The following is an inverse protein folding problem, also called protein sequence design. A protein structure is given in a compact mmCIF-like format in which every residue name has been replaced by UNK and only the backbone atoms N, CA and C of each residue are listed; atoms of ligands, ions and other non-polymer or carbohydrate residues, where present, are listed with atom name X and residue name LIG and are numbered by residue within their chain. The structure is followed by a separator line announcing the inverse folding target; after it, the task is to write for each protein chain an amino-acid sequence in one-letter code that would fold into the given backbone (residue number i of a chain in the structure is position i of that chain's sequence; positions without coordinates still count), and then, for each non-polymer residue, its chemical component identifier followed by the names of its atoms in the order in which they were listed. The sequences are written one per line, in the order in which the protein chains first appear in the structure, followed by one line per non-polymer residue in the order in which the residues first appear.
data_IF_573556940838
#
_entry.id   IF_573556940838
#
_cell.length_a   1.000
_cell.length_b   1.000
_cell.length_c   1.000
_cell.angle_alpha   90.00
_cell.angle_beta   90.00
_cell.angle_gamma   90.00
#
_symmetry.space_group_name_H-M   'P 1'
#
loop_
_entity.id
_entity.type
_entity.pdbx_description
1 polymer ?
#
# COMPACT_ATOMS: atom_id res chain seq x y z
N UNK A 1 8.61 80.48 20.49
CA UNK A 1 8.90 79.63 22.04
C UNK A 1 7.39 79.61 22.46
N UNK A 2 7.50 77.98 22.40
CA UNK A 2 5.94 77.14 23.30
C UNK A 2 6.25 76.32 24.00
N UNK A 3 6.02 76.29 24.78
CA UNK A 3 6.41 75.13 25.60
C UNK A 3 5.96 73.51 25.82
N UNK A 4 6.40 72.46 25.27
CA UNK A 4 6.14 71.12 25.94
C UNK A 4 4.56 71.16 26.27
N UNK A 5 4.64 70.10 25.04
CA UNK A 5 3.34 69.09 25.18
C UNK A 5 3.24 67.80 26.06
N UNK A 6 2.47 67.52 26.52
CA UNK A 6 2.74 66.55 28.27
C UNK A 6 2.06 65.17 27.61
N UNK A 7 2.60 63.94 27.94
CA UNK A 7 2.53 62.68 27.65
C UNK A 7 1.17 62.15 28.23
N UNK A 8 0.87 61.72 27.31
CA UNK A 8 -0.02 60.38 27.33
C UNK A 8 0.02 58.92 26.37
N UNK A 9 0.68 58.27 27.08
CA UNK A 9 1.10 57.07 26.20
C UNK A 9 0.59 55.87 27.28
N UNK A 10 -0.13 55.28 26.96
CA UNK A 10 -0.27 53.81 27.45
C UNK A 10 -1.85 53.07 27.10
N UNK A 11 -1.61 51.53 27.15
CA UNK A 11 -3.13 50.60 27.24
C UNK A 11 -3.51 51.02 25.66
N UNK A 12 -3.07 49.87 24.62
CA UNK A 12 -3.84 48.69 23.87
C UNK A 12 -2.73 48.57 22.81
N UNK A 13 -1.96 47.66 22.59
CA UNK A 13 -0.85 46.98 22.42
C UNK A 13 -0.49 45.71 22.74
N UNK A 14 -1.44 44.80 23.63
CA UNK A 14 -0.89 43.32 24.12
C UNK A 14 -2.11 42.68 23.48
N UNK A 15 -2.18 41.79 22.34
CA UNK A 15 -2.42 40.86 21.83
C UNK A 15 -1.40 40.00 21.66
N UNK A 16 -1.40 39.41 22.75
CA UNK A 16 -0.24 38.50 22.96
C UNK A 16 -0.77 37.26 21.29
N UNK A 17 -0.31 37.39 20.03
CA UNK A 17 -0.08 36.10 19.34
C UNK A 17 0.54 35.27 20.02
N UNK A 18 -0.16 34.27 20.86
CA UNK A 18 0.23 33.02 21.13
C UNK A 18 0.38 31.94 20.08
N UNK A 19 1.25 32.15 18.93
CA UNK A 19 1.23 31.23 18.05
C UNK A 19 2.48 30.00 18.77
N UNK A 20 1.41 29.08 18.87
CA UNK A 20 1.79 27.96 19.47
C UNK A 20 2.81 27.14 18.49
N UNK A 21 3.65 27.20 18.49
CA UNK A 21 4.76 26.27 17.34
C UNK A 21 4.33 25.50 17.84
N UNK A 22 3.88 24.56 17.22
CA UNK A 22 3.17 22.78 17.61
C UNK A 22 5.08 22.28 16.47
N UNK A 23 5.97 22.30 17.19
CA UNK A 23 6.99 21.02 16.98
C UNK A 23 6.11 19.91 16.49
N UNK A 24 5.98 19.63 15.49
CA UNK A 24 6.02 18.07 15.51
C UNK A 24 6.53 16.81 15.36
N UNK A 25 7.37 16.07 16.81
CA UNK A 25 7.72 15.44 16.94
C UNK A 25 7.94 14.77 14.99
N UNK A 26 9.20 14.24 14.56
CA UNK A 26 9.48 13.25 13.60
C UNK A 26 9.11 11.89 14.13
N UNK A 27 8.05 11.56 13.13
CA UNK A 27 7.63 10.08 13.16
C UNK A 27 9.27 9.00 12.90
N UNK A 28 9.22 8.31 14.22
CA UNK A 28 10.38 7.18 14.14
C UNK A 28 10.12 6.31 12.67
N UNK A 29 10.34 6.20 11.89
CA UNK A 29 10.14 5.31 10.80
C UNK A 29 10.37 4.06 11.26
N UNK A 30 9.39 3.22 10.89
CA UNK A 30 9.84 1.16 11.00
C UNK A 30 9.92 0.94 9.22
N UNK A 31 11.61 0.24 9.19
CA UNK A 31 11.77 -0.43 8.27
C UNK A 31 10.85 -1.90 8.37
N UNK A 32 10.00 -2.01 6.98
CA UNK A 32 9.11 -3.22 6.68
C UNK A 32 9.85 -3.69 5.88
N UNK A 33 9.91 -5.25 5.27
CA UNK A 33 10.32 -5.28 4.24
C UNK A 33 9.37 -7.15 4.00
N UNK A 34 8.78 -6.59 2.43
CA UNK A 34 7.85 -7.49 2.18
C UNK A 34 8.48 -8.26 1.03
N UNK A 35 8.49 -9.56 0.64
CA UNK A 35 8.18 -9.90 -0.28
C UNK A 35 7.30 -10.75 -1.00
N UNK A 36 7.36 -11.28 -2.15
CA UNK A 36 6.23 -11.84 -3.01
C UNK A 36 6.82 -13.58 -2.89
N UNK A 37 6.29 -14.45 -2.52
CA UNK A 37 6.64 -15.45 -1.73
C UNK A 37 6.28 -16.69 -2.81
N UNK A 38 4.77 -16.45 -3.37
CA UNK A 38 4.80 -17.39 -4.71
C UNK A 38 3.16 -16.65 -5.56
N UNK A 39 3.13 -17.18 -6.66
CA UNK A 39 2.21 -17.57 -7.13
C UNK A 39 1.24 -18.98 -7.87
N UNK A 40 0.77 -19.37 -7.47
CA UNK A 40 0.13 -20.48 -6.79
C UNK A 40 -1.11 -20.94 -8.27
N UNK A 41 -1.15 -21.14 -9.14
CA UNK A 41 -2.39 -21.42 -10.25
C UNK A 41 -2.93 -23.01 -9.12
N UNK A 42 -3.95 -22.94 -7.82
CA UNK A 42 -4.75 -23.39 -7.51
C UNK A 42 -5.77 -24.76 -8.46
N UNK A 43 -6.45 -23.71 -9.40
CA UNK A 43 -7.60 -24.44 -9.77
C UNK A 43 -7.37 -24.07 -11.67
N UNK A 44 -8.07 -24.48 -12.43
CA UNK A 44 -7.98 -23.95 -13.90
C UNK A 44 -9.09 -24.88 -14.35
N UNK A 45 -10.33 -24.65 -14.55
CA UNK A 45 -11.43 -25.46 -15.34
C UNK A 45 -11.19 -24.56 -16.60
N UNK A 46 -10.19 -25.11 -17.28
CA UNK A 46 -10.12 -24.83 -19.01
C UNK A 46 -10.27 -23.69 -19.12
N UNK A 47 -9.76 -22.37 -18.38
CA UNK A 47 -9.81 -21.06 -19.13
C UNK A 47 -8.69 -20.81 -19.81
N UNK A 48 -7.75 -21.54 -20.06
CA UNK A 48 -6.71 -21.71 -20.64
C UNK A 48 -5.30 -21.88 -20.17
N UNK A 49 -4.12 -21.47 -20.84
CA UNK A 49 -2.92 -22.37 -20.68
C UNK A 49 -1.84 -21.65 -20.61
N UNK A 50 -2.20 -20.12 -21.50
CA UNK A 50 -0.71 -19.34 -21.29
C UNK A 50 -0.70 -18.34 -20.20
N UNK A 51 0.05 -17.93 -19.38
CA UNK A 51 -0.48 -16.82 -18.34
C UNK A 51 0.69 -16.02 -17.83
N UNK A 52 0.60 -14.73 -17.84
CA UNK A 52 0.97 -14.01 -16.90
C UNK A 52 0.73 -13.58 -15.51
N UNK A 53 1.55 -13.76 -14.66
CA UNK A 53 1.05 -12.88 -13.10
C UNK A 53 2.21 -12.02 -12.58
N UNK A 54 1.40 -10.85 -11.33
CA UNK A 54 2.19 -10.01 -11.15
C UNK A 54 2.04 -9.62 -9.43
N UNK A 55 3.04 -9.62 -8.93
CA UNK A 55 2.58 -9.43 -7.43
C UNK A 55 3.08 -7.90 -7.34
N UNK A 56 2.15 -6.82 -6.66
CA UNK A 56 2.41 -5.26 -6.10
C UNK A 56 2.40 -5.12 -4.84
N UNK A 57 3.31 -3.99 -4.47
CA UNK A 57 3.59 -3.91 -3.51
C UNK A 57 3.65 -2.11 -3.23
N UNK A 58 2.84 -1.43 -2.65
CA UNK A 58 2.69 0.20 -3.45
C UNK A 58 2.47 0.74 -4.47
N UNK A 59 1.99 -0.09 -5.27
CA UNK A 59 2.03 0.28 -6.44
C UNK A 59 3.14 -0.01 -7.41
N UNK A 60 4.41 -0.59 -6.45
CA UNK A 60 5.26 -0.99 -7.81
C UNK A 60 5.28 -2.43 -7.93
N UNK A 61 5.37 -3.01 -9.03
CA UNK A 61 5.71 -4.63 -9.29
C UNK A 61 7.05 -5.14 -8.59
N UNK A 62 6.68 -6.04 -8.37
CA UNK A 62 7.87 -7.03 -7.84
C UNK A 62 8.04 -8.34 -8.23
N UNK A 63 8.98 -8.88 -8.70
CA UNK A 63 9.23 -10.44 -9.32
C UNK A 63 8.94 -11.74 -8.02
N UNK A 64 8.19 -12.91 -8.22
CA UNK A 64 7.80 -13.80 -7.41
C UNK A 64 9.49 -14.34 -6.94
N UNK A 65 9.78 -14.16 -5.66
CA UNK A 65 11.16 -14.51 -5.27
C UNK A 65 11.35 -13.00 -4.46
N UNK A 66 11.43 -11.78 -5.29
CA UNK A 66 12.09 -10.78 -4.40
C UNK A 66 11.16 -10.24 -3.45
N UNK A 67 12.28 -8.67 -3.12
CA UNK A 67 11.36 -7.78 -2.02
C UNK A 67 11.84 -6.52 -1.92
N UNK A 68 11.02 -6.07 -1.67
CA UNK A 68 11.16 -4.22 -1.59
C UNK A 68 11.37 -4.33 0.01
N UNK A 69 11.99 -3.08 0.95
CA UNK A 69 12.35 -2.81 1.80
C UNK A 69 11.17 -1.09 1.84
N UNK A 70 10.11 -0.99 2.59
CA UNK A 70 9.86 0.01 2.74
C UNK A 70 10.05 0.57 4.33
N UNK A 71 10.14 2.34 4.02
CA UNK A 71 10.69 3.28 5.57
C UNK A 71 9.39 3.93 5.82
N UNK A 72 8.64 3.39 7.05
CA UNK A 72 7.43 3.77 6.95
C UNK A 72 6.68 4.17 8.18
N UNK A 73 5.97 5.01 8.76
CA UNK A 73 5.04 5.75 9.71
C UNK A 73 4.22 4.49 10.17
N UNK A 74 4.45 4.64 11.81
CA UNK A 74 3.14 3.74 12.48
C UNK A 74 1.90 3.56 11.66
N UNK A 75 1.40 5.26 11.20
CA UNK A 75 0.14 5.45 11.13
C UNK A 75 0.02 4.67 9.52
N UNK A 76 0.85 4.43 8.56
CA UNK A 76 0.80 4.22 7.06
C UNK A 76 0.14 2.74 6.75
N UNK A 77 -0.15 2.50 5.97
CA UNK A 77 -0.67 1.15 5.07
C UNK A 77 0.51 0.88 3.77
N UNK A 78 0.49 -0.15 4.58
CA UNK A 78 1.18 -1.27 3.27
C UNK A 78 -0.21 -1.67 2.06
N UNK A 79 -0.19 -1.02 0.39
CA UNK A 79 -0.95 -1.91 -0.15
C UNK A 79 -0.05 -2.99 -1.26
N UNK A 80 -1.42 -3.91 -1.16
CA UNK A 80 -1.07 -5.95 -1.86
C UNK A 80 -1.82 -5.64 -3.14
N UNK A 81 -1.12 -5.93 -4.18
CA UNK A 81 -2.21 -6.08 -5.21
C UNK A 81 -1.49 -6.84 -5.80
N UNK A 82 -1.99 -8.42 -6.44
CA UNK A 82 -2.17 -9.51 -7.12
C UNK A 82 -2.41 -9.48 -8.81
N UNK A 83 -2.05 -9.74 -9.36
CA UNK A 83 -2.78 -10.23 -10.53
C UNK A 83 -2.30 -11.63 -11.74
N UNK A 84 -3.67 -12.26 -11.92
CA UNK A 84 -3.01 -13.49 -13.39
C UNK A 84 -3.88 -13.02 -14.48
N UNK A 85 -3.33 -12.77 -15.75
CA UNK A 85 -3.84 -12.69 -16.68
C UNK A 85 -4.02 -13.94 -17.81
N UNK A 86 -4.87 -14.41 -18.35
CA UNK A 86 -5.08 -14.93 -19.27
C UNK A 86 -4.14 -14.72 -20.46
N UNK A 87 -2.99 -15.39 -21.43
CA UNK A 87 -2.11 -14.80 -22.70
C UNK A 87 -2.98 -15.41 -23.67
N UNK A 88 -4.36 -14.95 -24.20
CA UNK A 88 -4.78 -15.35 -25.21
C UNK A 88 -5.09 -13.64 -26.16
N UNK A 89 -5.69 -13.88 -27.28
CA UNK A 89 -6.22 -12.90 -28.14
C UNK A 89 -7.04 -11.52 -27.54
N UNK A 90 -7.60 -12.44 -26.86
CA UNK A 90 -8.80 -11.91 -25.65
C UNK A 90 -8.42 -11.94 -24.57
N UNK A 91 -7.43 -11.78 -23.91
CA UNK A 91 -6.88 -11.58 -22.20
C UNK A 91 -8.19 -11.31 -21.35
N UNK A 92 -7.91 -12.75 -20.45
CA UNK A 92 -9.05 -12.34 -19.15
C UNK A 92 -8.23 -12.01 -18.07
N UNK A 93 -8.46 -11.33 -17.44
CA UNK A 93 -7.58 -10.57 -15.73
C UNK A 93 -8.41 -11.33 -14.46
N UNK A 94 -7.83 -11.26 -13.66
CA UNK A 94 -7.97 -11.31 -12.42
C UNK A 94 -7.04 -10.31 -11.71
N UNK A 95 -8.04 -9.79 -10.49
CA UNK A 95 -7.56 -8.98 -9.43
C UNK A 95 -7.80 -8.93 -8.13
N UNK A 96 -6.64 -9.13 -7.50
CA UNK A 96 -7.17 -9.27 -5.87
C UNK A 96 -6.13 -7.81 -4.90
N UNK A 97 -6.85 -7.38 -4.01
CA UNK A 97 -6.44 -6.42 -3.34
C UNK A 97 -6.41 -6.42 -1.41
N UNK A 98 -5.01 -5.66 -0.98
CA UNK A 98 -5.62 -6.19 0.73
C UNK A 98 -4.70 -4.74 0.96
N UNK A 99 -4.82 -4.24 1.97
CA UNK A 99 -4.22 -3.31 2.79
C UNK A 99 -3.89 -3.24 4.10
N UNK A 100 -2.86 -3.60 4.82
CA UNK A 100 -1.81 -3.86 5.81
C UNK A 100 -1.19 -2.65 6.21
N UNK A 101 -1.73 -2.23 7.80
CA UNK A 101 -1.35 -1.53 8.46
C UNK A 101 -0.07 -1.82 9.20
N UNK A 102 0.67 -0.43 9.29
CA UNK A 102 2.12 -1.34 9.50
C UNK A 102 2.06 -1.22 11.18
N UNK A 103 1.25 -0.52 12.26
CA UNK A 103 0.78 -1.01 13.62
C UNK A 103 0.48 -2.10 13.74
N UNK A 104 -0.17 -2.90 12.80
CA UNK A 104 -0.03 -3.84 13.13
C UNK A 104 0.63 -5.28 13.14
N UNK A 105 1.42 -4.86 12.39
CA UNK A 105 3.06 -5.63 11.92
C UNK A 105 3.59 -5.74 13.37
N UNK A 106 3.62 -6.99 14.17
CA UNK A 106 4.27 -7.03 15.62
C UNK A 106 5.58 -8.21 15.22
N UNK A 107 4.89 -9.08 14.52
CA UNK A 107 6.15 -10.27 13.88
C UNK A 107 5.71 -10.83 12.38
N UNK A 108 6.71 -11.26 11.71
CA UNK A 108 6.66 -11.88 10.46
C UNK A 108 5.49 -12.47 10.50
N UNK A 109 4.31 -12.16 8.76
CA UNK A 109 3.30 -13.19 8.71
C UNK A 109 3.42 -12.86 7.09
N UNK A 110 2.45 -14.20 6.83
CA UNK A 110 2.14 -14.25 5.34
C UNK A 110 0.66 -14.17 5.12
N UNK A 111 0.46 -12.62 4.23
CA UNK A 111 -0.35 -12.53 3.35
C UNK A 111 -1.37 -13.07 2.15
N UNK A 112 -1.88 -14.01 2.20
CA UNK A 112 -2.79 -14.40 0.76
C UNK A 112 -3.46 -13.44 -0.01
N UNK A 113 -3.58 -13.67 -1.28
CA UNK A 113 -4.36 -12.77 -1.84
C UNK A 113 -5.05 -14.27 -3.07
N UNK A 114 -6.08 -14.09 -2.92
CA UNK A 114 -6.88 -14.85 -4.02
C UNK A 114 -7.28 -14.45 -4.94
N UNK A 115 -7.06 -14.53 -6.28
CA UNK A 115 -7.39 -14.17 -7.31
C UNK A 115 -8.30 -15.40 -8.41
N UNK A 116 -9.50 -14.91 -9.49
CA UNK A 116 -10.39 -15.64 -9.92
C UNK A 116 -10.14 -14.98 -11.40
N UNK A 117 -9.70 -15.58 -12.27
CA UNK A 117 -9.95 -15.49 -13.51
C UNK A 117 -11.01 -15.78 -14.02
N UNK A 118 -11.80 -15.33 -14.61
CA UNK A 118 -13.50 -15.73 -15.63
C UNK A 118 -13.28 -15.75 -16.79
N UNK A 119 -13.43 -17.02 -17.79
CA UNK A 119 -13.41 -16.86 -18.86
C UNK A 119 -14.60 -16.10 -19.61
N UNK A 120 -14.67 -14.95 -20.18
CA UNK A 120 -15.80 -14.06 -20.61
C UNK A 120 -16.56 -14.49 -22.24
N UNK A 121 -16.10 -15.60 -22.28
CA UNK A 121 -16.21 -15.71 -24.34
C UNK A 121 -15.86 -17.43 -24.47
N UNK A 122 -16.68 -17.49 -25.61
CA UNK A 122 -16.10 -18.96 -26.57
C UNK A 122 -17.15 -20.31 -25.67
N UNK A 123 -16.48 -21.30 -25.89
CA UNK A 123 -17.15 -22.70 -25.64
C UNK A 123 -17.28 -22.92 -23.88
N UNK A 124 -16.24 -22.23 -23.50
CA UNK A 124 -16.00 -22.55 -22.08
C UNK A 124 -15.96 -21.04 -21.47
N UNK A 125 -17.15 -20.02 -21.54
CA UNK A 125 -17.70 -18.96 -20.90
C UNK A 125 -18.26 -19.09 -19.80
N UNK A 126 -17.90 -18.41 -18.74
CA UNK A 126 -17.84 -18.80 -16.75
C UNK A 126 -17.20 -19.79 -16.81
N UNK A 127 -16.32 -20.23 -16.98
CA UNK A 127 -15.72 -21.02 -16.06
C UNK A 127 -14.46 -20.23 -15.67
N UNK A 128 -13.54 -20.65 -14.48
CA UNK A 128 -12.87 -19.95 -14.00
C UNK A 128 -11.45 -20.86 -13.85
N UNK A 129 -10.16 -19.77 -13.62
CA UNK A 129 -9.05 -20.27 -13.08
C UNK A 129 -8.58 -19.42 -11.72
N UNK A 130 -8.32 -20.13 -10.99
CA UNK A 130 -8.20 -19.69 -9.20
C UNK A 130 -6.98 -19.73 -9.21
N UNK A 131 -6.34 -18.54 -8.48
CA UNK A 131 -4.81 -18.34 -8.46
C UNK A 131 -4.42 -17.84 -6.66
N UNK A 132 -3.97 -18.19 -5.71
CA UNK A 132 -3.09 -18.09 -4.77
C UNK A 132 -1.82 -17.22 -4.66
N UNK A 133 -1.14 -16.11 -4.19
CA UNK A 133 -0.71 -15.16 -3.92
C UNK A 133 -0.30 -14.84 -2.53
N UNK A 134 1.30 -15.20 -2.22
CA UNK A 134 1.40 -15.32 -1.04
C UNK A 134 2.74 -14.11 -0.92
N UNK A 135 2.57 -13.42 -0.20
CA UNK A 135 3.30 -12.26 0.42
C UNK A 135 3.86 -12.68 1.85
N UNK A 136 5.20 -12.51 2.31
CA UNK A 136 5.43 -12.09 3.97
C UNK A 136 5.77 -10.90 4.00
N UNK A 137 5.30 -10.25 4.99
CA UNK A 137 5.60 -8.94 5.78
C UNK A 137 6.51 -9.27 6.91
N UNK A 138 7.22 -8.61 6.44
CA UNK A 138 7.81 -8.35 7.97
C UNK A 138 8.86 -7.21 8.89
N UNK A 139 9.27 -6.82 9.75
CA UNK A 139 10.30 -5.35 10.38
C UNK A 139 11.25 -6.36 10.01
N UNK A 140 12.23 -5.42 9.48
CA UNK A 140 13.76 -5.53 9.53
C UNK A 140 14.21 -4.96 10.93
N UNK A 141 15.02 -5.76 11.25
CA UNK A 141 15.37 -5.22 12.40
C UNK A 141 16.90 -4.75 12.51
#
# INVERSE_FOLDING_TARGET
MIKKFFTLGLCLIALLATTTNHTLAASTKTKIKVTFVSADLVSNNHVGNEWWWGGYVNGKEIQEGDSVTLSLNSTDSISLRAEAQEQDKYPDDGVAKSSVKVSSITKATNKSLNVTVVENRGRYSGNSAKWTFKFKIEKVK
#
